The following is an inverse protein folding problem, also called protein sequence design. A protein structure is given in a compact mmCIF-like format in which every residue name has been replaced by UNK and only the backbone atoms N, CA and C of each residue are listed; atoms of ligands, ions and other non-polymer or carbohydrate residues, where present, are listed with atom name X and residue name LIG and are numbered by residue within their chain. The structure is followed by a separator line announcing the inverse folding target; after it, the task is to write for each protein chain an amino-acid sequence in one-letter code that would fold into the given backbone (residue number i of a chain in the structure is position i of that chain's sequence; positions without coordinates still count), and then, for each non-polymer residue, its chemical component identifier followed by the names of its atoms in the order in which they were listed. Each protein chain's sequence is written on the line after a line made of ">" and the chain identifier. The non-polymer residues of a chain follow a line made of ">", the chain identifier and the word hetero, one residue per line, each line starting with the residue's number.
data_IF_673432922362
#
_entry.id   IF_673432922362
#
_cell.length_a   1.000
_cell.length_b   1.000
_cell.length_c   1.000
_cell.angle_alpha   90.00
_cell.angle_beta   90.00
_cell.angle_gamma   90.00
#
_symmetry.space_group_name_H-M   'P 1'
#
loop_
_entity.id
_entity.type
_entity.pdbx_description
1 polymer ?
#
# COMPACT_ATOMS: atom_id res chain seq x y z
N UNK A 1 6.97 -2.95 15.04
CA UNK A 1 6.84 -3.74 14.41
C UNK A 1 7.60 -4.54 13.47
N UNK A 2 8.45 -3.42 13.00
CA UNK A 2 9.74 -4.52 12.21
C UNK A 2 10.78 -3.87 12.67
N UNK A 3 11.45 -4.42 13.47
CA UNK A 3 12.50 -3.65 14.48
C UNK A 3 14.06 -3.51 13.43
N UNK A 4 13.93 -4.01 12.57
CA UNK A 4 14.95 -3.63 11.78
C UNK A 4 15.18 -2.30 10.61
N UNK A 5 13.93 -1.62 10.99
CA UNK A 5 13.98 -0.36 10.41
C UNK A 5 14.00 0.74 11.90
N UNK A 6 14.22 -0.04 12.98
CA UNK A 6 14.80 1.29 13.83
C UNK A 6 15.75 2.30 13.84
N UNK A 7 15.61 3.60 13.50
CA UNK A 7 16.24 4.90 13.06
C UNK A 7 16.37 5.05 11.93
N UNK A 8 15.43 4.07 10.71
CA UNK A 8 15.87 4.18 9.21
C UNK A 8 14.85 4.62 8.87
N UNK A 9 13.52 4.64 10.01
CA UNK A 9 12.40 4.84 9.67
C UNK A 9 11.39 6.31 9.98
N UNK A 10 11.31 7.27 9.44
CA UNK A 10 10.67 8.48 9.89
C UNK A 10 9.53 8.78 8.77
N UNK A 11 8.30 9.48 9.02
CA UNK A 11 7.12 10.21 8.18
C UNK A 11 6.51 11.02 8.78
N UNK A 12 5.68 11.81 8.79
CA UNK A 12 4.64 12.77 8.72
C UNK A 12 3.36 12.09 8.43
N UNK A 13 2.08 12.89 9.09
CA UNK A 13 0.89 12.62 8.30
C UNK A 13 0.21 14.49 8.45
N UNK A 14 -0.03 14.64 7.15
CA UNK A 14 -1.40 15.64 7.00
C UNK A 14 -2.74 15.65 7.18
N UNK A 15 -3.37 16.63 7.84
CA UNK A 15 -4.42 16.22 7.87
C UNK A 15 -5.35 17.04 6.62
N UNK A 16 -6.22 16.83 5.94
CA UNK A 16 -6.57 17.52 5.15
C UNK A 16 -8.15 17.09 4.73
N UNK A 17 -8.96 18.35 4.63
CA UNK A 17 -10.87 18.62 4.24
C UNK A 17 -10.82 17.25 3.20
N UNK A 18 -10.56 15.96 3.29
CA UNK A 18 -11.29 15.06 2.59
C UNK A 18 -11.83 14.27 3.48
N UNK A 19 -13.29 13.84 2.55
CA UNK A 19 -14.42 12.96 3.73
C UNK A 19 -13.41 11.35 4.70
N UNK A 20 -13.02 11.17 3.43
CA UNK A 20 -12.52 9.46 3.65
C UNK A 20 -11.24 9.20 2.82
N UNK A 21 -10.56 8.22 2.86
CA UNK A 21 -9.44 7.68 2.37
C UNK A 21 -8.12 8.38 2.26
N UNK A 22 -6.86 7.74 2.24
CA UNK A 22 -5.91 8.31 2.63
C UNK A 22 -4.42 7.72 1.70
N UNK A 23 -3.42 8.85 1.23
CA UNK A 23 -2.60 8.00 0.90
C UNK A 23 -1.38 7.93 1.56
N UNK A 24 -0.57 7.24 0.82
CA UNK A 24 1.25 7.07 1.35
C UNK A 24 1.66 7.47 0.49
N UNK A 25 2.70 8.13 0.21
CA UNK A 25 3.82 8.67 -0.51
C UNK A 25 4.93 8.02 0.39
N UNK A 26 5.13 7.03 -0.14
CA UNK A 26 6.67 5.87 0.61
C UNK A 26 7.58 6.23 -0.13
N UNK A 27 9.38 7.02 0.14
CA UNK A 27 10.25 7.02 -0.29
C UNK A 27 11.20 6.24 0.43
N UNK A 28 12.23 5.48 -0.71
CA UNK A 28 12.98 4.09 -0.04
C UNK A 28 14.38 4.08 -0.76
N UNK A 29 15.42 4.13 -0.28
CA UNK A 29 16.57 3.98 -0.83
C UNK A 29 17.15 2.24 -0.71
N UNK A 30 16.93 1.72 -1.62
CA UNK A 30 17.38 0.25 -1.93
C UNK A 30 18.75 -0.46 -2.46
N UNK A 31 18.63 -1.48 -1.99
CA UNK A 31 20.37 -1.86 -1.83
C UNK A 31 20.27 -2.40 -3.00
N UNK A 32 19.48 -2.64 -4.08
CA UNK A 32 19.76 -3.45 -5.78
C UNK A 32 18.92 -2.70 -6.17
N UNK A 33 19.61 -2.21 -7.32
CA UNK A 33 18.78 -1.19 -8.44
C UNK A 33 18.10 -1.89 -8.85
N UNK A 34 17.11 -1.33 -9.16
CA UNK A 34 15.99 -1.57 -9.85
C UNK A 34 14.82 -0.72 -10.87
N UNK A 35 13.84 -0.40 -11.55
CA UNK A 35 13.28 0.04 -12.24
C UNK A 35 11.84 -0.07 -12.01
N UNK A 36 10.89 1.39 -12.24
CA UNK A 36 9.72 1.49 -11.95
C UNK A 36 8.51 0.25 -12.52
N UNK A 37 8.93 -0.33 -13.97
CA UNK A 37 8.55 -1.37 -14.38
C UNK A 37 8.85 -2.96 -13.34
N UNK A 38 9.66 -3.18 -13.03
CA UNK A 38 10.34 -4.50 -12.32
C UNK A 38 9.02 -4.18 -11.04
N UNK A 39 9.30 -3.29 -10.10
CA UNK A 39 8.99 -2.73 -8.97
C UNK A 39 6.72 -3.04 -9.34
N UNK A 40 6.80 -2.66 -10.15
CA UNK A 40 4.87 -2.77 -10.51
C UNK A 40 5.03 -4.07 -10.85
N UNK A 41 5.87 -5.20 -11.74
CA UNK A 41 5.87 -6.56 -11.71
C UNK A 41 5.31 -7.29 -10.46
N UNK A 42 6.60 -6.54 -9.41
CA UNK A 42 6.28 -7.24 -8.16
C UNK A 42 5.20 -7.09 -7.31
N UNK A 43 4.81 -5.85 -7.70
CA UNK A 43 3.48 -5.15 -7.00
C UNK A 43 2.19 -6.22 -7.49
N UNK A 44 1.99 -6.36 -8.73
CA UNK A 44 1.01 -7.35 -8.97
C UNK A 44 1.05 -8.61 -9.09
N UNK A 45 2.04 -8.86 -9.09
CA UNK A 45 2.38 -10.65 -8.98
C UNK A 45 1.98 -10.87 -7.39
N UNK A 46 2.04 -9.94 -6.34
CA UNK A 46 2.18 -10.02 -4.55
C UNK A 46 0.32 -9.61 -4.96
N UNK A 47 -0.69 -9.17 -5.39
CA UNK A 47 -1.84 -8.46 -5.69
C UNK A 47 -2.88 -9.80 -5.96
N UNK A 48 -2.10 -10.62 -6.87
CA UNK A 48 -2.22 -12.01 -7.63
C UNK A 48 -2.35 -12.68 -6.70
N UNK A 49 -1.22 -13.04 -6.04
CA UNK A 49 -0.56 -14.27 -5.08
C UNK A 49 -0.88 -14.13 -3.40
N UNK A 50 -0.08 -14.01 -3.03
CA UNK A 50 -0.03 -14.44 -1.71
C UNK A 50 -0.75 -13.00 -0.73
N UNK A 51 -1.02 -11.79 -1.57
CA UNK A 51 -1.72 -10.94 -0.87
C UNK A 51 -2.74 -10.13 -1.49
N UNK A 52 -3.22 -11.64 -2.31
CA UNK A 52 -4.57 -11.81 -2.74
C UNK A 52 -5.65 -10.98 -1.64
N UNK A 53 -6.46 -9.98 -2.22
CA UNK A 53 -8.01 -9.42 -1.15
C UNK A 53 -7.34 -8.60 0.16
N UNK A 54 -5.71 -8.33 -0.31
CA UNK A 54 -5.21 -7.23 0.78
C UNK A 54 -4.48 -6.05 0.25
N UNK A 55 -3.57 -6.61 -0.80
CA UNK A 55 -3.14 -5.42 -1.98
C UNK A 55 -4.19 -5.69 -3.12
N UNK A 56 -3.97 -4.42 -3.47
CA UNK A 56 -4.66 -4.37 -4.82
C UNK A 56 -3.72 -3.09 -6.03
N UNK A 57 -3.50 -3.83 -7.63
CA UNK A 57 -2.90 -3.07 -8.24
C UNK A 57 -3.19 -2.67 -9.18
N UNK A 58 -3.77 -1.05 -9.27
CA UNK A 58 -4.46 -0.23 -10.35
C UNK A 58 -3.26 0.44 -11.34
N UNK A 59 -3.62 0.83 -12.25
CA UNK A 59 -3.02 1.31 -13.72
C UNK A 59 -4.25 2.07 -13.75
N UNK A 60 -5.42 3.06 -12.63
CA UNK A 60 -6.40 3.97 -13.01
C UNK A 60 -5.81 5.00 -12.59
N UNK A 61 -5.88 6.35 -13.20
CA UNK A 61 -5.72 7.45 -12.41
C UNK A 61 -6.97 7.89 -11.50
N UNK A 62 -7.20 7.37 -10.47
CA UNK A 62 -8.24 7.31 -9.50
C UNK A 62 -7.99 8.13 -8.65
N UNK A 63 -9.12 9.09 -8.09
CA UNK A 63 -9.38 10.43 -7.11
C UNK A 63 -9.62 9.23 -5.43
N UNK A 64 -9.84 10.21 -5.06
CA UNK A 64 -9.78 9.20 -3.47
C UNK A 64 -11.18 9.41 -3.04
N UNK A 65 -12.27 9.61 -3.84
CA UNK A 65 -13.57 9.35 -3.97
C UNK A 65 -13.63 8.00 -4.12
N UNK A 66 -13.39 7.65 -5.44
CA UNK A 66 -13.50 6.47 -6.05
C UNK A 66 -12.66 5.41 -5.69
N UNK A 67 -12.13 5.34 -4.63
CA UNK A 67 -11.43 4.57 -3.75
C UNK A 67 -12.52 4.13 -2.51
N UNK A 68 -13.44 4.73 -1.91
CA UNK A 68 -14.29 4.98 -0.90
C UNK A 68 -15.19 3.56 -0.49
N UNK A 69 -14.89 2.68 0.29
CA UNK A 69 -15.61 1.29 0.39
C UNK A 69 -14.28 0.25 -0.28
N UNK A 70 -13.01 0.29 -0.61
CA UNK A 70 -12.80 -0.34 -1.15
C UNK A 70 -11.83 -0.75 -0.02
N UNK A 71 -12.16 -2.66 -0.22
CA UNK A 71 -11.70 -3.12 1.09
C UNK A 71 -10.16 -3.27 1.73
N UNK A 72 -9.10 -3.37 0.26
CA UNK A 72 -7.81 -3.58 0.29
C UNK A 72 -7.05 -2.87 1.41
N UNK A 73 -6.78 -3.38 2.69
CA UNK A 73 -5.57 -2.32 2.95
C UNK A 73 -4.60 -1.49 2.50
N UNK A 74 -3.93 -2.01 1.48
CA UNK A 74 -3.29 -1.11 -0.12
C UNK A 74 -3.57 -1.10 -1.01
N UNK A 75 -3.43 -0.27 -1.90
CA UNK A 75 -3.76 -0.17 -3.33
C UNK A 75 -2.80 0.82 -4.32
N UNK A 76 -1.48 -0.37 -4.83
CA UNK A 76 -0.68 0.71 -5.75
C UNK A 76 -1.40 1.00 -6.84
N UNK A 77 -1.13 2.16 -7.11
CA UNK A 77 -0.80 3.69 -7.60
C UNK A 77 0.49 3.49 -9.07
N UNK A 78 -0.17 2.59 -9.85
CA UNK A 78 1.22 1.91 -11.00
C UNK A 78 1.61 3.57 -11.34
N UNK A 79 0.83 4.35 -11.98
CA UNK A 79 1.34 5.30 -12.62
C UNK A 79 2.31 6.03 -11.77
N UNK A 80 2.03 6.19 -10.62
CA UNK A 80 2.67 7.34 -9.43
C UNK A 80 4.30 6.67 -9.13
N UNK A 81 4.63 5.18 -9.56
CA UNK A 81 5.72 4.54 -9.40
C UNK A 81 6.92 5.25 -9.81
N UNK A 82 7.96 5.72 -8.86
CA UNK A 82 8.88 6.16 -9.81
C UNK A 82 10.24 5.57 -9.32
N UNK A 83 11.31 5.85 -10.17
CA UNK A 83 12.92 5.05 -9.66
C UNK A 83 13.64 6.04 -10.39
N UNK A 84 14.41 6.45 -9.09
CA UNK A 84 15.91 7.70 -9.94
C UNK A 84 16.98 6.88 -9.41
N UNK A 85 17.70 6.93 -10.01
CA UNK A 85 19.30 6.35 -10.33
C UNK A 85 19.16 5.01 -10.03
N UNK A 86 18.20 4.08 -10.36
CA UNK A 86 18.23 2.65 -10.32
C UNK A 86 17.79 1.90 -8.84
N UNK A 87 18.03 2.89 -7.53
CA UNK A 87 18.08 2.82 -6.07
C UNK A 87 17.41 3.49 -5.36
N UNK A 88 17.10 4.81 -6.00
CA UNK A 88 16.06 5.84 -5.01
C UNK A 88 14.53 5.40 -5.31
N UNK A 89 13.45 4.93 -4.68
CA UNK A 89 12.13 4.48 -4.95
C UNK A 89 11.56 5.04 -4.68
N UNK A 90 10.23 5.68 -5.44
CA UNK A 90 8.59 6.57 -4.99
C UNK A 90 7.70 5.53 -5.31
N UNK A 91 7.18 5.25 -4.21
CA UNK A 91 6.24 4.11 -4.48
C UNK A 91 4.63 5.19 -3.40
N UNK A 92 3.95 5.03 -4.50
CA UNK A 92 2.45 5.83 -3.76
C UNK A 92 1.34 4.60 -3.79
N UNK A 93 0.74 5.03 -2.56
CA UNK A 93 -0.13 3.74 -2.63
C UNK A 93 -1.65 4.38 -1.65
N UNK A 94 -2.66 3.81 -1.86
CA UNK A 94 -4.11 4.40 -1.31
C UNK A 94 -4.69 3.73 -0.46
N UNK A 95 -5.56 3.97 0.36
CA UNK A 95 -6.20 3.05 1.46
C UNK A 95 -7.30 3.82 1.41
N UNK A 96 -8.79 2.92 2.02
CA UNK A 96 -9.80 3.82 2.55
C UNK A 96 -9.43 3.04 4.22
N UNK A 97 -9.48 3.88 4.79
CA UNK A 97 -8.99 3.96 6.74
C UNK A 97 -9.46 3.82 7.71
N UNK A 98 -11.44 3.66 7.33
CA UNK A 98 -12.02 3.37 7.96
C UNK A 98 -12.24 1.50 7.61
N UNK A 99 -12.66 1.38 6.39
CA UNK A 99 -12.65 0.73 5.90
C UNK A 99 -12.24 -0.96 5.57
N UNK A 100 -11.10 -0.41 5.06
CA UNK A 100 -9.81 -1.17 5.00
C UNK A 100 -9.66 -2.06 6.68
N UNK A 101 -9.22 -1.43 7.42
CA UNK A 101 -9.07 -1.50 9.05
C UNK A 101 -10.12 -2.46 9.13
N UNK A 102 -11.77 -2.47 9.07
CA UNK A 102 -12.52 -2.97 9.17
C UNK A 102 -12.83 -3.99 9.10
N UNK A 103 -12.66 -4.25 7.50
CA UNK A 103 -12.30 -5.57 6.83
C UNK A 103 -11.18 -6.30 7.50
N UNK A 104 -9.91 -6.11 7.47
CA UNK A 104 -8.83 -6.57 8.81
C UNK A 104 -9.51 -6.92 10.09
N UNK A 105 -9.90 -6.29 10.57
CA UNK A 105 -10.42 -6.52 11.79
C UNK A 105 -11.27 -7.63 11.57
N UNK A 106 -12.06 -7.77 11.08
CA UNK A 106 -13.00 -8.96 10.43
C UNK A 106 -12.40 -10.44 10.21
N UNK A 107 -11.63 -10.40 9.22
CA UNK A 107 -10.50 -11.68 8.95
C UNK A 107 -9.54 -11.89 10.39
N UNK A 108 -9.15 -10.92 10.70
CA UNK A 108 -8.47 -11.31 12.30
C UNK A 108 -9.37 -12.38 13.45
N UNK A 109 -10.72 -11.78 13.37
CA UNK A 109 -11.83 -12.29 14.32
C UNK A 109 -12.10 -13.82 13.71
N UNK A 110 -12.16 -13.76 12.38
CA UNK A 110 -12.52 -15.08 11.78
C UNK A 110 -11.42 -16.01 11.95
N UNK A 111 -9.82 -15.49 11.71
CA UNK A 111 -8.93 -16.93 12.06
C UNK A 111 -8.85 -16.60 13.46
N UNK A 112 -8.79 -16.40 14.37
CA UNK A 112 -9.12 -16.52 16.18
C UNK A 112 -9.95 -17.31 16.00
N UNK A 113 -11.10 -17.26 15.76
CA UNK A 113 -12.54 -18.33 15.72
C UNK A 113 -12.07 -19.98 15.59
N UNK A 114 -11.34 -19.66 13.96
CA UNK A 114 -10.89 -20.98 13.36
C UNK A 114 -10.00 -21.82 13.74
N UNK A 115 -9.11 -21.19 15.32
CA UNK A 115 -8.19 -21.88 16.12
C UNK A 115 -8.57 -22.04 17.01
N UNK A 116 -10.22 -21.99 17.35
CA UNK A 116 -10.73 -22.38 18.77
C UNK A 116 -11.26 -24.02 18.55
#
# INVERSE_FOLDING_TARGET
>A
VIPELKGKFDGYALRVPTPTVSIVDFVAEVEKPTTAEALNALFKEAAEGDLKGILEYSTEALVSMDLKGNPHSSIIDAELTVVMDGTFVKVVTWYDNEWGYSCRTADLAAMMAKSL
#
